data_IF_294529855089
#
_entry.id   IF_294529855089
#
_cell.length_a   1.000
_cell.length_b   1.000
_cell.length_c   1.000
_cell.angle_alpha   90.00
_cell.angle_beta   90.00
_cell.angle_gamma   90.00
#
_symmetry.space_group_name_H-M   'P 1'
#
loop_
_entity.id
_entity.type
_entity.pdbx_description
1 polymer ?
#
# COMPACT_ATOMS: atom_id res chain seq x y z
N UNK A 1 15.35 11.04 1.84
CA UNK A 1 14.79 10.15 0.84
C UNK A 1 13.67 10.88 0.00
N UNK A 2 13.59 11.04 -1.44
CA UNK A 2 12.87 11.44 -2.01
C UNK A 2 11.55 11.17 -1.34
N UNK A 3 10.85 12.45 -1.92
CA UNK A 3 9.83 12.87 -1.18
C UNK A 3 9.16 12.77 -2.60
N UNK A 4 7.52 11.99 -2.78
CA UNK A 4 6.62 12.06 -3.76
C UNK A 4 5.97 13.20 -3.51
N UNK A 5 6.03 13.61 -5.17
CA UNK A 5 4.97 15.14 -5.54
C UNK A 5 3.74 15.05 -5.41
N UNK A 6 2.75 15.92 -4.90
CA UNK A 6 1.06 15.58 -5.33
C UNK A 6 0.78 15.34 -6.33
N UNK A 7 -0.41 14.53 -6.07
CA UNK A 7 -0.97 13.96 -6.77
C UNK A 7 -2.25 15.31 -7.37
N UNK A 8 -1.97 16.03 -8.49
CA UNK A 8 -3.73 16.48 -8.82
C UNK A 8 -3.91 16.07 -9.61
N UNK A 9 -5.71 16.59 -9.94
CA UNK A 9 -6.68 15.96 -10.77
C UNK A 9 -5.93 16.18 -12.36
N UNK A 10 -6.14 15.76 -13.15
CA UNK A 10 -5.69 15.56 -14.40
C UNK A 10 -6.32 16.53 -15.53
N UNK A 11 -7.04 17.00 -15.08
CA UNK A 11 -8.35 18.18 -15.23
C UNK A 11 -7.17 19.70 -15.12
N UNK A 12 -6.39 19.79 -13.92
CA UNK A 12 -5.77 20.83 -13.29
C UNK A 12 -4.23 20.23 -14.31
N UNK A 13 -3.82 19.33 -14.61
CA UNK A 13 -2.27 19.37 -15.07
C UNK A 13 -2.77 18.97 -16.45
N UNK A 14 -3.87 18.88 -17.58
CA UNK A 14 -3.65 18.46 -18.70
C UNK A 14 -2.70 18.40 -19.70
N UNK A 15 -2.41 19.83 -19.70
CA UNK A 15 -1.30 20.45 -20.72
C UNK A 15 -0.14 19.44 -20.57
N UNK A 16 0.58 19.39 -19.74
CA UNK A 16 1.40 18.87 -18.91
C UNK A 16 2.45 17.30 -19.01
N UNK A 17 0.69 16.80 -18.36
CA UNK A 17 0.19 15.05 -19.03
C UNK A 17 0.15 14.61 -20.08
N UNK A 18 -0.81 15.40 -20.63
CA UNK A 18 -1.15 14.30 -22.20
C UNK A 18 -0.83 15.09 -23.23
N UNK A 19 0.75 14.47 -22.97
CA UNK A 19 2.07 14.65 -24.27
C UNK A 19 2.11 12.65 -24.54
N UNK A 20 2.40 12.96 -25.76
CA UNK A 20 3.16 11.66 -26.18
C UNK A 20 2.37 10.60 -26.13
N UNK A 21 2.93 9.18 -24.85
CA UNK A 21 2.78 7.88 -25.02
C UNK A 21 2.09 8.23 -23.05
N UNK A 22 1.04 7.54 -23.14
CA UNK A 22 0.35 8.01 -21.34
C UNK A 22 0.49 6.38 -21.27
N UNK A 23 0.80 6.40 -19.52
CA UNK A 23 0.54 5.16 -18.80
C UNK A 23 -0.90 5.17 -17.64
N UNK A 24 -2.11 4.51 -18.30
CA UNK A 24 -2.85 4.54 -16.68
C UNK A 24 -2.22 3.17 -16.00
N UNK A 25 -2.93 3.48 -14.48
CA UNK A 25 -2.90 2.86 -14.14
C UNK A 25 -3.93 2.65 -12.61
N UNK A 26 -4.18 1.66 -11.82
CA UNK A 26 -5.48 2.16 -11.11
C UNK A 26 -4.60 3.13 -9.73
N UNK A 27 -5.38 3.59 -8.98
CA UNK A 27 -5.51 4.58 -8.02
C UNK A 27 -5.77 3.72 -7.06
N UNK A 28 -4.90 3.53 -5.83
CA UNK A 28 -5.03 3.04 -4.80
C UNK A 28 -5.27 3.60 -3.86
N UNK A 29 -6.70 4.02 -3.39
CA UNK A 29 -6.84 4.25 -2.28
C UNK A 29 -6.06 4.09 -0.53
N UNK A 30 -5.30 4.94 -0.24
CA UNK A 30 -4.45 4.22 1.23
C UNK A 30 -3.04 5.16 1.41
N UNK A 31 -2.07 4.95 2.65
CA UNK A 31 -0.94 5.59 2.56
C UNK A 31 -0.06 5.68 1.61
N UNK A 32 0.22 6.34 1.70
CA UNK A 32 1.99 6.76 0.60
C UNK A 32 2.85 5.89 1.32
N UNK A 33 3.40 5.03 1.12
CA UNK A 33 4.92 4.29 1.78
C UNK A 33 5.68 4.78 0.87
N UNK A 34 6.87 4.80 1.40
CA UNK A 34 8.56 4.93 0.91
C UNK A 34 9.40 4.21 1.59
N UNK A 35 10.13 3.10 0.68
CA UNK A 35 11.45 2.57 1.15
C UNK A 35 12.75 3.14 0.40
N UNK A 36 13.84 2.86 0.96
CA UNK A 36 14.76 2.62 0.33
C UNK A 36 16.45 1.37 1.53
N UNK A 37 16.83 0.60 0.65
CA UNK A 37 17.76 -0.32 1.52
C UNK A 37 19.25 1.04 1.63
N UNK A 38 19.29 0.82 2.56
CA UNK A 38 20.74 1.64 3.43
C UNK A 38 21.62 0.74 2.79
N UNK A 39 23.35 1.17 2.80
CA UNK A 39 24.47 0.46 2.77
C UNK A 39 24.43 -0.44 4.04
N UNK A 40 24.02 -0.66 4.72
CA UNK A 40 23.94 -1.58 5.84
C UNK A 40 23.26 -2.66 5.18
N UNK A 41 22.10 -2.53 4.30
CA UNK A 41 21.55 -3.85 3.92
C UNK A 41 20.00 -3.68 4.69
N UNK A 42 20.05 -2.58 5.37
CA UNK A 42 18.46 -2.59 6.33
C UNK A 42 17.58 -1.57 5.05
N UNK A 43 16.24 -1.85 5.46
CA UNK A 43 15.66 -0.79 4.89
C UNK A 43 14.91 0.04 6.25
N UNK A 44 15.18 1.36 5.21
CA UNK A 44 14.43 2.56 5.71
C UNK A 44 13.17 3.20 5.31
N UNK A 45 12.33 3.21 5.79
CA UNK A 45 10.80 3.57 5.71
C UNK A 45 10.37 5.37 5.89
N UNK A 46 9.48 5.11 5.42
CA UNK A 46 8.85 6.83 5.26
C UNK A 46 7.30 7.35 4.82
N UNK A 47 6.60 7.76 5.46
CA UNK A 47 5.43 8.15 4.48
C UNK A 47 5.16 9.07 3.37
N UNK A 48 4.58 9.95 3.49
CA UNK A 48 4.60 11.25 2.34
C UNK A 48 5.27 12.10 2.64
N UNK A 49 5.83 12.69 4.55
CA UNK A 49 6.39 13.46 4.73
C UNK A 49 7.35 13.47 5.43
N UNK A 50 7.45 12.07 6.44
CA UNK A 50 8.01 11.87 7.68
C UNK A 50 8.84 10.92 6.78
N UNK A 51 10.28 10.50 7.39
CA UNK A 51 11.06 9.31 7.54
C UNK A 51 11.32 8.64 8.48
N UNK A 52 10.60 7.49 8.74
CA UNK A 52 11.06 7.02 10.35
C UNK A 52 12.25 6.08 10.88
N UNK A 53 12.97 6.60 11.37
CA UNK A 53 14.86 5.92 11.85
C UNK A 53 13.47 4.89 12.99
N UNK A 54 13.24 5.11 13.75
CA UNK A 54 12.77 4.40 14.69
C UNK A 54 11.54 3.22 14.11
N UNK A 55 11.25 2.10 14.59
CA UNK A 55 10.24 0.93 13.89
C UNK A 55 9.27 1.45 14.92
N UNK A 56 9.17 1.87 16.11
CA UNK A 56 8.44 1.97 16.98
C UNK A 56 7.64 3.34 16.44
N UNK A 57 8.08 4.03 15.96
CA UNK A 57 7.35 5.52 15.41
C UNK A 57 6.89 5.54 14.45
N UNK A 58 6.48 4.58 13.45
CA UNK A 58 5.62 4.05 12.35
C UNK A 58 4.43 4.02 12.87
N UNK A 59 3.64 4.81 12.61
CA UNK A 59 1.60 4.55 12.79
C UNK A 59 1.51 3.06 12.41
N UNK A 60 0.72 2.93 13.15
CA UNK A 60 -0.06 1.49 13.13
C UNK A 60 -0.46 1.00 11.71
N UNK A 61 -1.26 2.11 11.30
CA UNK A 61 -1.83 1.61 9.49
C UNK A 61 -0.64 1.37 8.90
N UNK A 62 0.66 1.78 8.87
CA UNK A 62 1.57 1.43 8.17
C UNK A 62 2.81 -0.07 8.61
N UNK A 63 2.47 -0.60 9.69
CA UNK A 63 3.46 -1.89 10.25
C UNK A 63 3.07 -3.03 9.68
N UNK A 64 1.83 -3.26 9.31
CA UNK A 64 1.66 -4.69 8.17
C UNK A 64 2.41 -4.37 6.83
N UNK A 65 1.93 -2.86 6.05
CA UNK A 65 3.33 -2.94 5.14
C UNK A 65 4.68 -2.82 5.28
N UNK A 66 4.83 -2.40 5.82
CA UNK A 66 6.22 -2.25 6.10
C UNK A 66 7.12 -3.77 6.52
N UNK A 67 5.90 -4.51 7.15
CA UNK A 67 6.63 -6.12 7.57
C UNK A 67 6.59 -6.77 6.69
N UNK A 68 5.27 -6.97 5.70
CA UNK A 68 5.22 -7.22 4.40
C UNK A 68 6.72 -7.01 3.16
N UNK A 69 6.48 -5.69 3.20
CA UNK A 69 7.90 -5.46 2.38
C UNK A 69 9.42 -6.04 3.06
N UNK A 70 9.30 -6.08 4.45
CA UNK A 70 10.58 -6.60 5.19
C UNK A 70 10.43 -7.85 4.61
N UNK A 71 9.45 -8.90 4.73
CA UNK A 71 9.91 -10.38 4.55
C UNK A 71 9.78 -10.57 3.13
N UNK A 72 9.00 -9.86 2.10
CA UNK A 72 9.13 -10.62 0.79
C UNK A 72 10.34 -9.90 -0.15
N UNK A 73 10.61 -8.99 0.16
CA UNK A 73 11.91 -7.75 -0.60
C UNK A 73 13.14 -8.66 -0.55
N UNK A 74 13.32 -8.93 -1.80
CA UNK A 74 14.50 -9.80 -2.20
C UNK A 74 15.78 -8.88 -2.22
N UNK A 75 16.63 -8.68 -1.06
CA UNK A 75 18.19 -8.21 -0.96
C UNK A 75 18.90 -8.21 -1.48
N UNK A 76 19.37 -9.85 -2.02
CA UNK A 76 20.26 -10.08 -2.61
C UNK A 76 19.77 -10.06 -4.26
N UNK A 77 19.03 -10.29 -4.71
CA UNK A 77 18.01 -10.07 -5.91
C UNK A 77 18.72 -8.22 -6.28
N UNK A 78 17.98 -7.32 -5.18
CA UNK A 78 18.57 -5.47 -5.31
C UNK A 78 19.88 -5.56 -5.40
N UNK A 79 20.93 -6.39 -4.75
CA UNK A 79 22.35 -6.30 -3.98
C UNK A 79 22.98 -6.71 -5.28
N UNK A 80 22.80 -7.44 -6.31
CA UNK A 80 22.82 -7.61 -7.86
C UNK A 80 23.12 -6.91 -8.78
N UNK A 81 22.00 -5.74 -8.69
CA UNK A 81 21.57 -4.67 -9.76
C UNK A 81 22.80 -3.38 -9.82
N UNK A 82 23.43 -3.41 -11.28
CA UNK A 82 24.39 -2.25 -11.59
C UNK A 82 24.07 -1.16 -10.90
N UNK A 83 23.56 -0.40 -9.67
CA UNK A 83 23.29 0.44 -8.73
C UNK A 83 23.93 0.71 -7.50
N UNK A 84 23.85 1.97 -6.91
CA UNK A 84 23.86 2.08 -5.60
C UNK A 84 22.37 1.84 -4.89
N UNK A 85 22.42 0.68 -3.98
CA UNK A 85 21.03 0.57 -3.38
C UNK A 85 20.54 1.85 -2.54
N UNK A 86 21.44 2.66 -2.08
CA UNK A 86 21.35 3.65 -1.38
C UNK A 86 21.08 5.06 -2.08
N UNK A 87 20.73 5.17 -3.37
CA UNK A 87 20.41 5.71 -4.56
C UNK A 87 19.16 5.93 -4.54
N UNK A 88 18.51 3.98 -4.71
CA UNK A 88 17.27 4.09 -5.29
C UNK A 88 16.02 3.96 -4.34
N UNK A 89 14.99 4.96 -4.54
CA UNK A 89 13.70 4.95 -3.37
C UNK A 89 12.50 4.38 -3.96
N UNK A 90 11.66 3.59 -3.47
CA UNK A 90 10.83 2.81 -4.13
C UNK A 90 9.38 3.49 -3.41
N UNK A 91 8.56 4.12 -4.30
CA UNK A 91 7.07 4.26 -3.95
C UNK A 91 5.99 3.40 -4.15
N UNK A 92 5.38 3.59 -3.25
CA UNK A 92 4.38 2.73 -3.64
C UNK A 92 3.47 2.72 -2.53
N UNK A 93 2.08 2.43 -2.03
CA UNK A 93 1.12 2.90 -1.04
C UNK A 93 1.24 1.17 -0.15
N UNK A 94 0.92 1.76 1.28
CA UNK A 94 0.50 0.99 2.29
C UNK A 94 -1.27 1.03 2.19
N UNK A 95 -1.98 -0.32 1.67
CA UNK A 95 -3.10 -0.43 2.20
C UNK A 95 -3.42 -0.40 3.30
N UNK A 96 -4.82 -0.08 3.50
CA UNK A 96 -5.30 0.03 5.08
C UNK A 96 -6.64 0.75 4.34
N UNK A 97 -7.94 0.22 5.27
CA UNK A 97 -9.23 0.49 4.97
C UNK A 97 -9.69 2.32 5.15
N UNK A 98 -9.52 2.95 4.23
CA UNK A 98 -9.87 4.26 4.17
C UNK A 98 -11.32 4.83 3.94
N UNK A 99 -12.21 3.59 4.24
CA UNK A 99 -13.36 3.65 3.81
C UNK A 99 -13.57 2.74 2.67
N UNK A 100 -13.22 2.57 1.50
CA UNK A 100 -12.25 2.13 0.33
C UNK A 100 -12.86 0.75 0.73
N UNK A 101 -13.95 -0.15 0.26
CA UNK A 101 -13.54 -1.58 0.50
C UNK A 101 -13.14 -2.45 -0.61
N UNK A 102 -11.65 -2.68 -0.26
CA UNK A 102 -11.39 -3.45 -1.28
C UNK A 102 -11.27 -4.97 -1.01
N UNK A 103 -11.24 -6.10 -1.45
CA UNK A 103 -10.76 -7.80 -0.96
C UNK A 103 -9.49 -7.48 -0.72
N UNK A 104 -9.70 -7.60 0.55
CA UNK A 104 -8.31 -7.74 1.60
C UNK A 104 -7.92 -9.01 1.60
N UNK A 105 -8.06 -10.19 1.42
CA UNK A 105 -7.49 -11.24 1.39
C UNK A 105 -6.74 -11.19 -0.26
N UNK A 106 -7.19 -10.33 -1.45
CA UNK A 106 -6.10 -10.39 -2.34
C UNK A 106 -5.13 -9.26 -2.06
N UNK A 107 -5.79 -8.00 -1.84
CA UNK A 107 -4.78 -7.15 -2.37
C UNK A 107 -3.36 -7.06 -1.19
N UNK A 108 -2.64 -6.89 -2.01
CA UNK A 108 -1.56 -7.22 -0.83
C UNK A 108 -1.15 -5.69 0.09
N UNK A 109 -0.24 -6.06 1.15
CA UNK A 109 -0.29 -4.72 2.24
C UNK A 109 0.28 -3.57 1.40
N UNK A 110 1.75 -3.85 0.69
CA UNK A 110 1.86 -3.13 0.23
C UNK A 110 1.69 -3.24 -1.19
N UNK A 111 1.64 -2.00 -2.19
CA UNK A 111 1.95 -2.37 -3.61
C UNK A 111 3.08 -0.91 -4.33
N UNK A 112 3.44 -1.30 -5.07
CA UNK A 112 4.72 -0.42 -5.34
C UNK A 112 4.05 0.51 -6.76
N UNK A 113 4.10 1.60 -7.12
CA UNK A 113 4.14 2.16 -8.02
C UNK A 113 4.98 3.24 -8.61
N UNK A 114 5.91 3.84 -8.30
CA UNK A 114 7.31 4.17 -8.68
C UNK A 114 8.34 3.79 -8.01
N UNK A 115 9.22 4.08 -8.77
CA UNK A 115 10.98 3.92 -8.33
C UNK A 115 11.95 5.32 -8.79
N UNK A 116 12.62 5.85 -8.08
CA UNK A 116 13.39 7.22 -7.66
C UNK A 116 14.78 7.15 -7.89
N UNK A 117 15.71 7.14 -8.76
CA UNK A 117 17.01 7.00 -8.55
C UNK A 117 17.36 8.36 -8.59
N UNK A 118 18.49 8.63 -7.61
CA UNK A 118 18.72 10.10 -6.99
C UNK A 118 19.79 10.34 -7.82
N UNK A 119 21.07 8.99 -7.95
CA UNK A 119 22.13 9.51 -8.95
C UNK A 119 21.68 10.45 -10.52
N UNK A 120 20.57 9.64 -10.69
CA UNK A 120 19.85 10.11 -12.69
C UNK A 120 18.92 11.43 -11.71
N UNK A 121 19.00 11.60 -10.72
CA UNK A 121 17.58 12.18 -10.80
C UNK A 121 16.52 12.10 -11.63
N UNK A 122 15.89 11.04 -11.50
CA UNK A 122 14.82 11.01 -12.39
C UNK A 122 14.09 9.44 -11.46
N UNK A 123 12.78 9.29 -11.97
CA UNK A 123 11.48 8.31 -11.92
C UNK A 123 12.56 7.23 -13.41
N UNK A 124 12.36 5.76 -12.47
CA UNK A 124 12.47 4.94 -13.41
C UNK A 124 10.79 4.90 -14.35
N UNK A 125 11.25 4.79 -15.87
CA UNK A 125 10.14 4.81 -17.00
C UNK A 125 8.75 3.46 -16.30
N UNK A 126 7.42 3.99 -16.71
CA UNK A 126 6.65 3.32 -16.18
C UNK A 126 6.48 1.57 -16.29
N UNK A 127 7.28 1.35 -17.70
CA UNK A 127 7.67 0.04 -18.02
C UNK A 127 8.09 -1.06 -17.39
N UNK A 128 9.64 -0.41 -16.59
CA UNK A 128 10.27 -1.15 -16.07
C UNK A 128 9.85 -1.12 -14.66
N UNK A 129 9.09 0.02 -14.04
CA UNK A 129 8.52 -0.43 -12.58
C UNK A 129 8.23 -2.03 -12.37
N UNK A 130 7.15 -2.55 -13.48
CA UNK A 130 6.27 -3.42 -12.89
C UNK A 130 7.31 -4.56 -12.70
N UNK A 131 8.67 -4.79 -13.93
CA UNK A 131 9.60 -5.64 -13.59
C UNK A 131 10.07 -5.57 -12.51
N UNK A 132 10.83 -4.37 -12.20
CA UNK A 132 11.88 -4.24 -10.77
C UNK A 132 10.76 -4.29 -9.09
N UNK A 133 9.68 -4.31 -9.28
CA UNK A 133 8.47 -5.03 -7.67
C UNK A 133 8.61 -6.08 -8.05
N UNK A 134 7.98 -6.82 -9.41
CA UNK A 134 8.36 -8.54 -9.69
C UNK A 134 9.36 -9.10 -9.18
N UNK A 135 11.06 -8.46 -10.14
CA UNK A 135 11.97 -8.95 -9.64
C UNK A 135 12.56 -8.95 -8.52
N UNK A 136 11.98 -8.26 -7.58
CA UNK A 136 12.54 -7.91 -5.87
C UNK A 136 11.32 -8.65 -5.25
N UNK A 137 10.54 -9.38 -5.73
CA UNK A 137 9.06 -10.21 -4.96
C UNK A 137 8.57 -9.49 -4.38
N UNK A 138 8.06 -8.17 -5.30
CA UNK A 138 6.97 -7.08 -4.47
C UNK A 138 5.80 -7.31 -5.42
N UNK A 139 4.83 -6.78 -5.35
CA UNK A 139 3.37 -6.14 -6.11
C UNK A 139 3.51 -5.03 -6.76
N UNK A 140 3.34 -4.74 -7.65
CA UNK A 140 3.70 -3.48 -8.95
C UNK A 140 1.90 -3.42 -8.76
N UNK A 141 1.42 -1.82 -9.34
CA UNK A 141 -0.22 -1.21 -9.36
C UNK A 141 -0.37 -1.81 -10.26
N UNK A 142 -1.87 -1.87 -10.59
CA UNK A 142 -2.30 -2.92 -11.76
C UNK A 142 -2.06 -1.87 -13.16
N UNK A 143 -1.77 -2.08 -13.93
CA UNK A 143 -1.88 -1.58 -14.67
C UNK A 143 -3.36 -1.55 -16.09
N UNK A 144 -3.97 -0.43 -15.92
CA UNK A 144 -5.05 -0.36 -17.22
C UNK A 144 -4.78 -0.18 -18.54
N UNK A 145 -3.68 0.51 -18.59
CA UNK A 145 -3.41 0.81 -20.47
C UNK A 145 -2.21 1.19 -20.14
N UNK A 146 -1.15 0.29 -21.59
CA UNK A 146 -0.11 0.61 -21.63
C UNK A 146 0.09 1.69 -23.23
N UNK A 147 1.09 2.69 -23.37
CA UNK A 147 1.38 3.05 -24.37
C UNK A 147 -0.28 4.04 -25.43
N UNK A 148 -1.07 4.64 -24.10
CA UNK A 148 -2.13 4.97 -24.80
C UNK A 148 -1.46 6.10 -25.55
N UNK A 149 -2.06 6.67 -26.84
CA UNK A 149 -1.54 8.20 -27.51
C UNK A 149 -2.17 9.38 -26.73
N UNK A 150 -1.93 10.10 -26.14
CA UNK A 150 -2.33 11.39 -25.96
C UNK A 150 -3.38 11.97 -26.32
N UNK A 151 -2.94 11.97 -28.05
CA UNK A 151 -4.18 13.06 -29.03
C UNK A 151 -5.63 12.18 -29.25
N UNK A 152 -5.44 10.45 -28.63
CA UNK A 152 -6.47 9.94 -29.01
C UNK A 152 -7.37 9.84 -27.47
N UNK A 153 -6.88 10.30 -26.63
CA UNK A 153 -7.14 9.86 -25.33
C UNK A 153 -7.94 11.18 -24.69
N UNK A 154 -9.14 11.02 -24.45
CA UNK A 154 -10.03 12.09 -23.62
C UNK A 154 -10.68 12.10 -22.29
N UNK A 155 -9.98 12.80 -21.27
CA UNK A 155 -10.49 12.60 -20.23
C UNK A 155 -11.53 13.15 -19.74
N UNK A 156 -12.41 13.61 -20.11
CA UNK A 156 -13.48 14.22 -20.27
C UNK A 156 -14.87 13.19 -20.14
N UNK A 157 -14.20 12.25 -21.50
CA UNK A 157 -15.35 11.07 -21.29
C UNK A 157 -15.02 10.12 -21.18
N UNK A 158 -13.83 9.60 -20.32
CA UNK A 158 -13.67 8.60 -19.44
C UNK A 158 -13.59 8.41 -18.45
N UNK A 159 -14.41 6.94 -18.40
CA UNK A 159 -14.95 6.56 -17.59
C UNK A 159 -13.87 5.46 -16.72
N UNK A 160 -13.81 5.76 -15.32
CA UNK A 160 -13.03 5.10 -14.29
C UNK A 160 -13.71 3.59 -13.94
N UNK A 161 -12.46 2.47 -14.65
CA UNK A 161 -12.91 1.19 -14.90
C UNK A 161 -13.36 0.46 -13.60
N UNK A 162 -13.63 -1.21 -13.78
CA UNK A 162 -13.13 -2.13 -12.50
C UNK A 162 -12.50 -1.46 -11.71
N UNK A 163 -11.90 -1.95 -10.43
CA UNK A 163 -11.28 -2.05 -9.68
C UNK A 163 -10.70 -3.86 -9.82
N UNK A 164 -9.34 -4.14 -10.02
CA UNK A 164 -8.40 -4.99 -9.88
C UNK A 164 -8.86 -6.22 -8.62
N UNK A 165 -9.26 -5.13 -7.50
CA UNK A 165 -9.21 -5.74 -6.14
C UNK A 165 -10.30 -5.58 -5.66
N UNK A 166 -11.25 -5.75 -5.86
CA UNK A 166 -12.27 -5.64 -5.66
C UNK A 166 -14.43 -5.43 -6.52
N UNK A 167 -15.03 -5.96 -5.95
CA UNK A 167 -16.36 -6.37 -7.19
C UNK A 167 -16.76 -4.36 -7.27
N UNK A 168 -16.39 -3.49 -7.68
CA UNK A 168 -16.47 -1.97 -7.47
C UNK A 168 -15.41 -1.26 -8.79
N UNK A 169 -15.66 -0.02 -8.85
CA UNK A 169 -15.43 1.08 -9.59
C UNK A 169 -14.00 1.23 -9.01
N UNK A 170 -12.80 1.40 -9.61
CA UNK A 170 -11.55 1.77 -8.98
C UNK A 170 -11.09 3.20 -8.50
N UNK A 171 -10.86 3.09 -7.64
CA UNK A 171 -10.84 4.63 -6.46
C UNK A 171 -10.16 5.97 -7.49
N UNK A 172 -10.33 5.60 -8.80
CA UNK A 172 -9.17 6.51 -9.62
C UNK A 172 -8.15 5.78 -10.55
N UNK A 173 -7.96 6.80 -11.58
CA UNK A 173 -7.33 6.50 -12.62
C UNK A 173 -5.69 7.47 -12.05
N UNK A 174 -4.93 7.05 -11.96
CA UNK A 174 -3.54 7.38 -12.18
C UNK A 174 -2.89 7.66 -14.24
N UNK A 175 -2.96 8.84 -14.42
CA UNK A 175 -2.69 9.29 -15.70
C UNK A 175 -1.24 9.66 -16.17
N UNK A 176 0.12 8.87 -16.55
CA UNK A 176 1.15 9.57 -16.72
C UNK A 176 2.05 9.28 -17.81
N UNK A 177 2.59 10.44 -18.18
CA UNK A 177 3.72 9.80 -19.29
C UNK A 177 4.51 9.57 -19.30
N UNK A 178 5.52 9.53 -20.06
CA UNK A 178 6.80 8.86 -20.01
C UNK A 178 7.70 10.14 -19.24
N UNK A 179 7.75 10.92 -19.56
CA UNK A 179 8.50 12.07 -18.37
C UNK A 179 7.55 12.22 -16.89
N UNK A 180 7.88 13.05 -16.31
CA UNK A 180 7.64 13.25 -14.79
C UNK A 180 5.76 13.68 -14.56
N UNK A 181 5.27 14.03 -16.00
CA UNK A 181 3.92 14.56 -15.84
C UNK A 181 2.61 13.34 -15.36
N UNK A 182 1.80 13.61 -14.03
CA UNK A 182 1.20 12.49 -13.60
C UNK A 182 -0.16 13.80 -13.36
N UNK A 183 -1.33 12.94 -13.56
CA UNK A 183 -2.31 13.32 -12.88
C UNK A 183 -4.14 12.21 -13.08
N UNK A 184 -4.97 12.52 -11.58
CA UNK A 184 -5.74 11.21 -11.26
C UNK A 184 -6.99 11.91 -12.21
N UNK A 185 -7.60 10.77 -12.54
CA UNK A 185 -8.89 11.12 -12.89
C UNK A 185 -9.91 9.97 -11.90
N UNK A 186 -10.59 10.96 -11.29
CA UNK A 186 -11.72 10.48 -10.00
C UNK A 186 -12.92 9.56 -10.78
N UNK A 187 -13.37 9.06 -10.37
CA UNK A 187 -14.95 8.45 -10.74
C UNK A 187 -15.92 9.44 -10.63
N UNK A 188 -17.03 9.75 -11.26
CA UNK A 188 -18.08 10.50 -11.00
C UNK A 188 -18.81 10.49 -9.91
N UNK A 189 -19.20 9.08 -9.42
CA UNK A 189 -19.54 9.11 -8.23
C UNK A 189 -18.58 8.53 -7.10
N UNK A 190 -18.13 9.57 -5.97
CA UNK A 190 -17.03 9.03 -4.83
C UNK A 190 -17.36 8.00 -4.75
N UNK A 191 -16.24 7.52 -4.35
CA UNK A 191 -16.23 6.24 -3.49
C UNK A 191 -17.37 6.63 -2.13
N UNK A 192 -18.51 5.66 -1.62
CA UNK A 192 -18.81 5.80 -0.92
C UNK A 192 -17.87 5.30 0.41
N UNK A 193 -17.65 6.08 1.23
CA UNK A 193 -16.69 5.65 2.41
C UNK A 193 -18.00 5.10 3.55
N UNK A 194 -17.59 3.54 3.93
CA UNK A 194 -18.24 3.06 4.78
C UNK A 194 -18.68 3.63 6.17
N UNK A 195 -19.89 3.61 6.12
CA UNK A 195 -20.47 4.20 7.45
C UNK A 195 -19.72 4.25 8.58
N UNK A 196 -19.54 5.19 9.08
CA UNK A 196 -18.83 5.40 10.71
C UNK A 196 -19.38 3.86 11.34
N UNK A 197 -18.32 3.26 12.01
CA UNK A 197 -18.66 2.63 12.94
C UNK A 197 -18.90 3.49 14.14
N UNK A 198 -19.80 3.70 14.56
CA UNK A 198 -20.62 4.21 15.85
C UNK A 198 -20.17 2.76 16.78
N UNK A 199 -19.52 1.73 16.58
CA UNK A 199 -19.41 0.20 17.26
C UNK A 199 -18.16 0.74 18.73
N UNK A 200 -18.30 0.23 19.51
CA UNK A 200 -17.01 0.31 20.73
C UNK A 200 -16.00 -1.13 20.03
N UNK A 201 -14.79 -0.13 20.28
CA UNK A 201 -13.63 -0.95 20.06
C UNK A 201 -13.11 -2.31 20.45
N UNK A 202 -13.71 -2.69 21.41
CA UNK A 202 -13.93 -4.11 22.09
C UNK A 202 -15.44 -5.21 20.99
N UNK A 203 -16.20 -4.52 20.55
CA UNK A 203 -17.04 -4.96 19.93
C UNK A 203 -16.18 -5.45 18.76
N UNK A 204 -15.58 -4.20 17.65
CA UNK A 204 -15.19 -4.46 16.78
C UNK A 204 -14.06 -6.02 16.87
N UNK A 205 -13.26 -5.68 18.13
CA UNK A 205 -12.19 -6.91 18.04
C UNK A 205 -12.62 -8.09 18.16
N UNK A 206 -14.19 -8.32 18.96
CA UNK A 206 -14.69 -9.31 18.85
C UNK A 206 -15.54 -9.73 17.28
N UNK A 207 -15.89 -9.07 17.08
CA UNK A 207 -16.47 -9.27 15.06
C UNK A 207 -15.88 -9.71 14.38
N UNK A 208 -14.41 -9.07 14.35
CA UNK A 208 -13.58 -9.60 13.54
C UNK A 208 -12.16 -10.20 13.74
N UNK A 209 -11.97 -10.72 14.88
CA UNK A 209 -10.92 -11.31 15.52
C UNK A 209 -11.79 -13.07 15.80
N UNK A 210 -12.40 -14.03 14.87
CA UNK A 210 -13.10 -14.80 14.18
C UNK A 210 -12.00 -16.15 14.47
N UNK A 211 -12.37 -17.33 15.15
CA UNK A 211 -11.10 -18.54 14.70
C UNK A 211 -10.73 -18.51 13.35
N UNK A 212 -11.25 -18.11 11.84
CA UNK A 212 -10.93 -18.19 11.09
C UNK A 212 -10.11 -17.16 10.75
N UNK A 213 -10.14 -15.81 11.32
CA UNK A 213 -8.67 -14.99 11.32
C UNK A 213 -7.87 -14.73 12.34
N UNK A 214 -7.76 -15.75 13.22
CA UNK A 214 -6.85 -16.52 14.07
C UNK A 214 -5.81 -17.87 13.16
N UNK A 215 -6.62 -18.43 12.53
CA UNK A 215 -6.60 -19.63 11.97
C UNK A 215 -5.57 -19.41 10.56
N UNK A 216 -6.10 -17.99 9.80
CA UNK A 216 -5.39 -17.32 8.71
C UNK A 216 -3.72 -16.89 9.16
N UNK A 217 -3.98 -15.75 10.15
CA UNK A 217 -3.02 -15.60 10.44
C UNK A 217 -1.54 -16.14 10.94
N UNK A 218 -2.68 -17.07 12.15
CA UNK A 218 -1.07 -17.97 12.78
C UNK A 218 -0.63 -19.18 11.59
N UNK A 219 -1.39 -19.12 10.52
CA UNK A 219 -0.62 -20.12 9.33
C UNK A 219 0.64 -18.82 8.86
N UNK A 220 0.72 -17.77 8.69
CA UNK A 220 2.00 -17.00 8.47
C UNK A 220 2.93 -16.74 9.71
N UNK A 221 2.91 -17.38 10.78
CA UNK A 221 3.81 -17.46 11.50
C UNK A 221 4.66 -18.88 11.49
N UNK A 222 5.88 -18.70 11.64
CA UNK A 222 6.56 -20.12 11.75
C UNK A 222 6.34 -20.57 12.96
N UNK A 223 6.07 -22.02 13.53
CA UNK A 223 5.89 -22.59 14.51
C UNK A 223 6.89 -23.00 15.19
N UNK A 224 7.00 -22.51 16.59
CA UNK A 224 5.96 -22.60 17.69
C UNK A 224 5.44 -21.39 17.76
N UNK A 225 4.04 -21.04 17.24
CA UNK A 225 3.25 -19.71 17.54
C UNK A 225 3.18 -19.39 19.27
N UNK A 226 3.92 -18.17 19.75
CA UNK A 226 3.59 -18.07 20.54
C UNK A 226 2.24 -16.62 20.54
N UNK A 227 1.53 -16.63 21.70
CA UNK A 227 0.65 -15.74 22.01
C UNK A 227 1.16 -14.10 21.52
N UNK A 228 1.94 -13.49 22.06
CA UNK A 228 2.69 -12.39 21.44
C UNK A 228 2.29 -12.58 20.07
N UNK A 229 3.48 -13.16 19.10
CA UNK A 229 3.64 -12.69 17.58
C UNK A 229 2.06 -13.08 17.12
N UNK A 230 1.19 -13.70 17.97
CA UNK A 230 0.02 -13.70 17.27
C UNK A 230 -1.30 -12.46 17.54
N UNK A 231 -0.63 -12.12 18.68
CA UNK A 231 -1.41 -10.50 18.98
C UNK A 231 -0.89 -9.43 18.29
N UNK A 232 0.70 -9.70 18.06
CA UNK A 232 1.19 -8.10 16.80
C UNK A 232 0.38 -8.38 15.74
N UNK A 233 0.84 -9.87 15.24
CA UNK A 233 0.06 -9.95 13.36
C UNK A 233 -1.71 -9.93 13.79
N UNK A 234 -2.21 -10.11 14.41
CA UNK A 234 -4.06 -9.35 14.61
C UNK A 234 -3.86 -8.29 14.75
N UNK A 235 -3.52 -7.27 15.76
CA UNK A 235 -3.37 -6.17 15.72
C UNK A 235 -2.64 -5.70 14.38
N UNK A 236 -1.95 -5.62 13.82
CA UNK A 236 -1.45 -4.99 12.16
C UNK A 236 -2.42 -5.05 11.40
N UNK A 237 -3.03 -6.38 10.66
CA UNK A 237 -4.45 -7.10 10.27
C UNK A 237 -5.52 -6.23 11.02
N UNK A 238 -6.05 -5.54 12.12
CA UNK A 238 -7.41 -5.25 12.47
C UNK A 238 -6.65 -3.82 11.59
N UNK A 239 -5.60 -2.90 11.95
CA UNK A 239 -5.10 -2.13 11.35
C UNK A 239 -5.41 -1.63 10.22
N UNK A 240 -4.63 -2.65 8.65
CA UNK A 240 -5.18 -2.82 8.15
C UNK A 240 -6.57 -3.03 7.52
N UNK A 241 -7.41 -3.66 7.91
CA UNK A 241 -8.97 -4.56 7.06
C UNK A 241 -9.71 -3.41 7.98
N UNK A 242 -9.90 -3.09 9.30
CA UNK A 242 -10.83 -2.40 10.21
C UNK A 242 -10.48 -1.16 10.67
N UNK A 243 -9.12 -1.21 11.66
CA UNK A 243 -9.39 0.62 12.45
C UNK A 243 -8.74 1.94 11.12
N UNK A 244 -8.07 1.68 10.43
CA UNK A 244 -7.55 2.28 9.53
C UNK A 244 -8.54 3.40 9.17
N UNK A 245 -10.14 3.42 9.09
CA UNK A 245 -11.00 3.75 8.70
C UNK A 245 -11.37 4.61 9.81
N UNK A 246 -12.00 4.18 10.84
CA UNK A 246 -12.50 4.33 12.64
C UNK A 246 -11.70 5.18 13.62
N UNK A 247 -9.98 4.58 13.72
CA UNK A 247 -9.18 5.24 14.32
C UNK A 247 -8.12 5.86 14.04
N UNK A 248 -8.03 7.49 14.60
CA UNK A 248 -6.54 7.87 14.44
C UNK A 248 -5.56 7.61 15.63
N UNK A 249 -5.66 7.01 16.33
CA UNK A 249 -4.78 6.92 17.80
C UNK A 249 -4.96 5.68 18.10
N UNK A 250 -4.19 4.60 18.19
CA UNK A 250 -4.26 3.23 19.00
C UNK A 250 -4.55 3.49 20.70
N UNK A 251 -5.78 2.91 21.45
CA UNK A 251 -6.39 2.62 21.95
C UNK A 251 -5.67 1.73 23.03
N UNK A 252 -4.98 1.86 23.97
CA UNK A 252 -4.29 0.46 24.68
C UNK A 252 -5.07 -0.66 24.95
N UNK A 253 -6.77 -0.58 25.26
CA UNK A 253 -7.74 -1.49 25.37
C UNK A 253 -7.88 -2.60 24.34
N UNK A 254 -7.53 -2.07 23.05
CA UNK A 254 -7.70 -2.84 21.93
C UNK A 254 -6.69 -4.22 22.44
N UNK A 255 -5.66 -3.54 22.51
CA UNK A 255 -4.44 -4.66 22.44
C UNK A 255 -4.70 -5.82 23.86
N UNK A 256 -5.25 -5.42 24.73
CA UNK A 256 -5.48 -6.39 25.94
C UNK A 256 -6.54 -7.56 25.60
N UNK A 257 -7.63 -7.10 24.71
CA UNK A 257 -8.55 -7.81 24.70
C UNK A 257 -8.43 -8.40 23.19
N UNK A 258 -7.40 -8.04 22.15
CA UNK A 258 -6.78 -8.84 21.50
C UNK A 258 -5.70 -10.47 21.75
N UNK A 259 -5.29 -9.97 22.79
CA UNK A 259 -4.15 -10.79 23.54
C UNK A 259 -5.12 -12.12 24.32
N UNK A 260 -6.28 -11.61 24.60
CA UNK A 260 -7.05 -12.54 25.32
C UNK A 260 -8.06 -13.25 24.25
N UNK A 261 -8.04 -12.50 23.33
CA UNK A 261 -8.25 -13.43 22.17
C UNK A 261 -7.77 -14.63 21.64
N UNK A 262 -6.14 -14.26 21.90
CA UNK A 262 -5.09 -15.28 21.07
C UNK A 262 -4.76 -16.02 22.08
N UNK A 263 -4.58 -16.05 23.37
CA UNK A 263 -4.55 -17.15 24.48
C UNK A 263 -5.42 -18.11 24.33
N UNK A 264 -6.51 -17.57 24.12
CA UNK A 264 -7.48 -18.29 24.31
C UNK A 264 -7.91 -19.46 23.38
N UNK A 265 -7.83 -19.09 22.22
CA UNK A 265 -7.25 -20.13 20.19
C UNK A 265 -6.10 -20.94 20.72
N UNK A 266 -4.91 -20.35 21.21
CA UNK A 266 -3.39 -21.39 21.48
C UNK A 266 -3.63 -22.30 22.25
N UNK A 267 -4.86 -22.12 23.66
CA UNK A 267 -4.97 -22.84 24.82
C UNK A 267 -6.06 -24.26 24.50
N UNK A 268 -6.52 -23.70 22.93
CA UNK A 268 -7.75 -24.87 22.43
C UNK A 268 -6.66 -25.68 21.56
N UNK A 269 -5.80 -25.71 20.65
CA UNK A 269 -5.01 -26.33 20.21
C UNK A 269 -4.20 -27.27 20.98
#
# INVERSE_FOLDING_TARGET
MHQFGSLPSLAAVADSVLTGHLWLTEYLAGGHLRFRMQPSGLLQFGDRTTVYDDPEALPPQYRLAVRSVREQFDREAFRTADIDPSAVVFHGVATFTTGFAYDWDRLPPFVGHDVWVSDAEQYRPPDAVDTIFETLGLEAVNTIARERRARDFDPTTYTVPPSAWGDRTAAGVVVRNKTTGRGVIWPDTPPTGNVPHETELETLVTEFVTPACLDRIAATIAPPVTVEQLTTRVHEHLWHEVFGSVIEVEPPVALDVIRQECRTYLAAD
#
